data_IF_659406130979
#
_entry.id   IF_659406130979
#
_cell.length_a   1.000
_cell.length_b   1.000
_cell.length_c   1.000
_cell.angle_alpha   90.00
_cell.angle_beta   90.00
_cell.angle_gamma   90.00
#
_symmetry.space_group_name_H-M   'P 1'
#
loop_
_entity.id
_entity.type
_entity.pdbx_description
1 polymer ?
#
# COMPACT_ATOMS: atom_id res chain seq x y z
N UNK A 1 -11.41 34.13 -21.76
CA UNK A 1 -10.49 33.67 -22.63
C UNK A 1 -10.12 32.60 -22.25
N UNK A 2 -10.35 31.18 -22.61
CA UNK A 2 -9.69 29.52 -21.79
C UNK A 2 -8.08 29.63 -22.30
N UNK A 3 -7.49 29.46 -21.85
CA UNK A 3 -6.47 28.36 -21.98
C UNK A 3 -5.82 27.27 -22.15
N UNK A 4 -5.43 26.92 -23.67
CA UNK A 4 -5.29 25.62 -23.92
C UNK A 4 -4.79 25.18 -23.22
N UNK A 5 -4.43 24.17 -23.16
CA UNK A 5 -3.24 22.92 -22.58
C UNK A 5 -3.22 22.11 -23.76
N UNK A 6 -1.60 22.23 -24.02
CA UNK A 6 -1.45 21.65 -25.23
C UNK A 6 -1.36 19.83 -25.12
N UNK A 7 -1.74 19.72 -25.49
CA UNK A 7 -2.36 18.10 -26.08
C UNK A 7 -0.66 17.59 -26.08
N UNK A 8 -0.48 17.05 -25.23
CA UNK A 8 0.77 15.97 -25.17
C UNK A 8 0.78 14.88 -25.84
N UNK A 9 1.69 15.21 -27.14
CA UNK A 9 2.18 13.68 -27.95
C UNK A 9 3.18 12.79 -27.46
N UNK A 10 2.83 11.88 -26.58
CA UNK A 10 3.58 11.09 -25.67
C UNK A 10 2.31 10.07 -25.46
N UNK A 11 3.04 8.58 -26.04
CA UNK A 11 2.61 7.80 -24.94
C UNK A 11 2.46 7.54 -23.50
N UNK A 12 1.33 8.65 -23.02
CA UNK A 12 1.81 8.81 -21.55
C UNK A 12 1.63 7.19 -20.89
N UNK A 13 2.28 7.48 -19.59
CA UNK A 13 1.90 6.80 -18.63
C UNK A 13 0.60 6.21 -18.49
N UNK A 14 -0.13 4.80 -18.33
CA UNK A 14 -1.52 5.15 -18.21
C UNK A 14 -1.80 5.42 -16.99
N UNK A 15 -3.53 6.09 -17.05
CA UNK A 15 -4.01 7.04 -15.77
C UNK A 15 -4.22 5.66 -14.75
N UNK A 16 -4.29 4.98 -14.64
CA UNK A 16 -4.63 3.63 -13.89
C UNK A 16 -3.60 2.14 -14.67
N UNK A 17 -3.05 1.35 -13.78
CA UNK A 17 -2.81 0.21 -13.66
C UNK A 17 -3.31 -0.82 -12.57
N UNK A 18 -3.61 -1.84 -13.11
CA UNK A 18 -4.10 -3.05 -12.45
C UNK A 18 -3.34 -4.10 -11.97
N UNK A 19 -3.18 -4.84 -10.80
CA UNK A 19 -2.66 -5.90 -11.14
C UNK A 19 -3.36 -7.27 -10.58
N UNK A 20 -3.30 -8.52 -11.05
CA UNK A 20 -3.45 -9.75 -10.22
C UNK A 20 -3.68 -9.79 -8.76
N UNK A 21 -4.35 -10.69 -8.10
CA UNK A 21 -4.14 -10.01 -6.34
C UNK A 21 -2.72 -10.75 -6.24
N UNK A 22 -2.31 -10.27 -4.90
CA UNK A 22 -0.78 -10.79 -4.27
C UNK A 22 -0.99 -11.52 -2.93
N UNK A 23 -0.33 -12.61 -2.54
CA UNK A 23 -0.32 -12.71 -1.36
C UNK A 23 0.15 -11.92 -0.12
N UNK A 24 -0.69 -11.27 1.05
CA UNK A 24 -0.31 -10.41 2.06
C UNK A 24 -0.01 -11.21 3.56
N UNK A 25 0.39 -11.13 4.56
CA UNK A 25 0.22 -11.90 5.99
C UNK A 25 -0.49 -10.14 6.25
N UNK A 26 -1.36 -10.44 6.86
CA UNK A 26 -1.74 -9.57 8.07
C UNK A 26 -1.60 -10.66 9.56
N UNK A 27 -0.30 -10.22 10.45
CA UNK A 27 -0.22 -10.62 11.94
C UNK A 27 -0.30 -9.85 13.15
N UNK A 28 -0.56 -10.24 14.07
CA UNK A 28 -0.49 -9.71 15.65
C UNK A 28 1.10 -9.67 16.22
N UNK A 29 1.94 -8.40 16.46
CA UNK A 29 2.69 -8.78 16.86
C UNK A 29 1.95 -7.78 18.45
N UNK A 30 1.96 -8.63 19.34
CA UNK A 30 1.35 -8.03 20.59
C UNK A 30 0.11 -7.33 20.26
N UNK A 31 0.15 -6.05 20.22
CA UNK A 31 -1.24 -5.38 20.42
C UNK A 31 -1.02 -4.18 18.63
N UNK A 32 -0.32 -4.98 18.06
CA UNK A 32 0.29 -4.35 16.76
C UNK A 32 -0.33 -4.98 15.93
N UNK A 33 -0.73 -4.74 14.64
CA UNK A 33 -1.45 -5.56 13.52
C UNK A 33 -0.15 -4.63 12.46
N UNK A 34 -0.04 -6.00 11.93
CA UNK A 34 1.71 -5.78 11.04
C UNK A 34 0.81 -6.16 9.58
N UNK A 35 1.13 -5.45 8.30
CA UNK A 35 0.79 -5.94 7.10
C UNK A 35 1.78 -6.35 6.35
N UNK A 36 2.23 -7.35 5.44
CA UNK A 36 3.30 -7.50 4.55
C UNK A 36 2.93 -8.39 3.21
N UNK A 37 2.91 -7.44 2.32
CA UNK A 37 3.10 -8.16 0.60
C UNK A 37 3.93 -8.87 0.34
N UNK A 38 3.88 -10.30 0.29
CA UNK A 38 4.82 -11.42 0.26
C UNK A 38 5.20 -11.07 -1.37
N UNK A 39 4.87 -11.04 -2.69
CA UNK A 39 5.63 -11.14 -3.57
C UNK A 39 4.74 -9.93 -4.39
N UNK A 40 5.51 -10.20 -5.79
CA UNK A 40 5.78 -8.95 -6.60
C UNK A 40 6.98 -7.74 -6.44
N UNK A 41 7.06 -7.16 -7.25
CA UNK A 41 8.22 -5.80 -7.21
C UNK A 41 8.07 -5.17 -6.46
N UNK A 42 7.33 -4.95 -5.70
CA UNK A 42 6.85 -3.62 -4.85
C UNK A 42 5.76 -4.30 -3.73
N UNK A 43 6.80 -4.38 -2.61
CA UNK A 43 6.29 -5.24 -1.58
C UNK A 43 6.07 -4.36 -0.32
N UNK A 44 5.27 -3.33 -0.12
CA UNK A 44 4.93 -2.57 0.95
C UNK A 44 4.59 -3.28 2.18
N UNK A 45 5.66 -3.01 3.52
CA UNK A 45 5.46 -3.84 4.53
C UNK A 45 5.49 -3.02 5.84
N UNK A 46 4.55 -2.92 6.90
CA UNK A 46 4.55 -2.02 8.12
C UNK A 46 3.28 -2.42 8.84
N UNK A 47 3.51 -1.37 9.71
CA UNK A 47 2.77 -1.66 10.93
C UNK A 47 1.05 -0.61 10.72
N UNK A 48 0.17 -0.99 11.20
CA UNK A 48 -1.01 0.18 11.20
C UNK A 48 -1.22 0.31 12.68
N UNK A 49 -1.39 1.66 13.21
CA UNK A 49 -1.41 2.06 14.37
C UNK A 49 -3.03 2.88 14.24
N UNK A 50 -4.01 3.04 16.02
CA UNK A 50 -4.77 3.43 15.87
C UNK A 50 -5.00 5.00 15.50
N UNK A 51 -5.96 5.44 15.00
CA UNK A 51 -6.68 6.88 14.25
C UNK A 51 -7.77 7.30 15.28
N UNK A 52 -7.77 8.65 15.80
CA UNK A 52 -8.18 9.38 16.39
C UNK A 52 -10.32 9.29 16.29
N UNK A 53 -9.89 8.69 14.73
CA UNK A 53 -11.09 7.89 13.84
C UNK A 53 -10.89 6.21 14.21
N UNK A 54 -12.20 5.49 14.71
CA UNK A 54 -11.89 4.59 14.98
C UNK A 54 -12.67 4.01 13.61
N UNK A 55 -13.11 4.42 12.88
CA UNK A 55 -13.39 3.40 11.34
C UNK A 55 -12.11 3.10 10.65
N UNK A 56 -10.88 3.90 11.05
CA UNK A 56 -9.44 3.56 9.90
C UNK A 56 -7.92 3.45 10.92
N UNK A 57 -7.09 2.94 10.25
CA UNK A 57 -5.98 2.97 11.35
C UNK A 57 -4.83 3.42 10.14
N UNK A 58 -3.90 3.75 10.78
CA UNK A 58 -2.66 4.54 9.74
C UNK A 58 -1.70 3.39 9.68
N UNK A 59 -1.37 3.44 8.72
CA UNK A 59 -0.12 2.40 7.83
C UNK A 59 0.87 3.31 7.88
N UNK A 60 2.11 3.15 8.71
CA UNK A 60 3.27 3.44 8.50
C UNK A 60 3.77 2.40 7.86
N UNK A 61 4.52 2.24 7.25
CA UNK A 61 5.55 1.23 6.52
C UNK A 61 6.68 1.75 5.59
N UNK A 62 7.44 0.73 5.12
CA UNK A 62 8.80 0.91 4.05
C UNK A 62 8.42 -0.22 2.70
N UNK A 63 9.16 0.04 1.69
CA UNK A 63 8.73 -0.31 0.34
C UNK A 63 10.22 -0.85 0.34
N UNK A 64 9.75 -2.69 0.37
CA UNK A 64 11.03 -3.46 -0.01
C UNK A 64 10.67 -3.57 -1.54
N UNK A 65 12.24 -3.53 -1.79
CA UNK A 65 12.26 -3.57 -3.86
C UNK A 65 12.70 -4.70 -3.81
N UNK A 66 12.21 -5.65 -4.98
CA UNK A 66 12.94 -6.89 -5.41
C UNK A 66 12.64 -7.94 -4.84
N UNK A 67 13.94 -8.50 -4.36
CA UNK A 67 14.19 -9.75 -3.84
C UNK A 67 14.90 -9.16 -2.49
N UNK A 68 14.81 -8.28 -1.55
CA UNK A 68 14.91 -7.72 -0.44
C UNK A 68 14.33 -8.98 0.63
N UNK A 69 14.91 -9.37 1.88
CA UNK A 69 14.50 -10.58 2.70
C UNK A 69 13.95 -9.78 3.28
N UNK A 70 14.44 -8.65 3.75
CA UNK A 70 13.93 -8.08 5.15
C UNK A 70 14.18 -6.19 4.70
N UNK A 71 12.45 -6.00 5.27
CA UNK A 71 11.57 -4.92 4.97
C UNK A 71 12.53 -3.84 6.12
N UNK A 72 12.97 -2.52 5.51
CA UNK A 72 13.59 -1.48 6.75
C UNK A 72 12.32 -0.97 7.74
N UNK A 73 12.64 -0.32 8.49
CA UNK A 73 11.49 -0.18 9.39
C UNK A 73 11.48 1.46 8.73
N UNK A 74 9.71 1.82 8.69
CA UNK A 74 9.66 3.05 8.73
C UNK A 74 10.61 4.29 9.79
N UNK A 75 10.65 5.18 8.46
CA UNK A 75 11.97 5.95 9.29
C UNK A 75 13.60 5.83 8.84
N UNK A 76 14.05 4.87 8.87
CA UNK A 76 15.40 4.20 8.49
C UNK A 76 15.64 4.96 7.14
N UNK A 77 14.73 4.91 6.13
CA UNK A 77 15.09 5.49 5.21
C UNK A 77 13.85 6.42 4.35
N UNK A 78 13.90 7.32 4.19
CA UNK A 78 12.82 8.29 3.80
C UNK A 78 12.28 8.17 2.66
N UNK A 79 13.06 7.87 1.60
CA UNK A 79 12.96 7.39 0.19
C UNK A 79 12.08 6.12 0.02
N UNK A 80 11.64 5.51 1.51
CA UNK A 80 11.41 4.11 1.04
C UNK A 80 10.09 4.57 2.42
N UNK A 81 10.03 5.14 3.10
CA UNK A 81 8.62 5.45 3.82
C UNK A 81 7.41 5.82 3.32
N UNK A 82 6.33 5.07 3.39
CA UNK A 82 4.92 5.08 2.82
C UNK A 82 4.09 5.62 4.33
N UNK A 83 3.14 6.41 4.22
CA UNK A 83 2.08 6.18 4.95
C UNK A 83 0.93 6.44 4.63
N UNK A 84 -0.23 5.78 4.70
CA UNK A 84 -1.79 5.25 4.47
C UNK A 84 -2.48 5.40 5.18
N UNK A 85 -3.64 4.89 4.54
CA UNK A 85 -5.25 4.70 5.84
C UNK A 85 -5.66 3.46 5.28
N UNK A 86 -5.90 2.58 6.11
CA UNK A 86 -6.11 1.30 6.12
C UNK A 86 -7.89 1.13 6.70
N UNK A 87 -9.00 0.96 5.90
CA UNK A 87 -10.12 0.93 6.13
C UNK A 87 -10.72 -0.22 5.51
N UNK A 88 -12.19 -0.94 6.71
CA UNK A 88 -13.19 -1.48 6.01
C UNK A 88 -13.72 -0.90 5.58
N UNK A 89 -13.94 -1.15 4.04
CA UNK A 89 -15.31 -0.79 3.18
C UNK A 89 -16.34 -1.82 2.64
N UNK A 90 -16.16 -2.86 2.97
CA UNK A 90 -17.25 -3.58 2.58
C UNK A 90 -16.86 -5.10 3.73
N UNK A 91 -17.80 -5.96 4.25
CA UNK A 91 -17.61 -7.41 5.02
C UNK A 91 -16.35 -8.15 4.23
N UNK A 92 -15.95 -8.38 5.05
CA UNK A 92 -14.61 -9.28 4.47
C UNK A 92 -13.62 -8.00 3.66
N UNK A 93 -13.80 -7.09 3.34
CA UNK A 93 -13.05 -6.25 2.22
C UNK A 93 -12.47 -5.15 3.47
N UNK A 94 -11.23 -4.69 3.43
CA UNK A 94 -10.17 -3.73 3.39
C UNK A 94 -9.38 -3.15 2.67
N UNK A 95 -9.14 -1.23 2.75
CA UNK A 95 -8.62 -1.08 1.45
C UNK A 95 -7.10 -0.36 2.39
N UNK A 96 -6.36 -0.20 1.89
CA UNK A 96 -5.24 0.31 2.31
C UNK A 96 -4.83 1.55 0.94
N UNK A 97 -4.72 2.46 1.44
CA UNK A 97 -4.95 3.69 0.35
C UNK A 97 -3.75 4.92 0.86
N UNK A 98 -2.58 4.55 -0.14
CA UNK A 98 -1.07 5.22 -0.10
C UNK A 98 -0.78 6.21 -1.10
N UNK A 99 -0.94 7.77 -0.26
CA UNK A 99 -0.99 8.49 -1.10
C UNK A 99 0.96 9.48 -1.79
N UNK A 100 0.75 9.35 -2.78
CA UNK A 100 2.25 9.55 -3.33
C UNK A 100 3.40 8.78 -2.92
N UNK A 101 3.09 8.01 -2.79
CA UNK A 101 4.64 7.04 -3.03
C UNK A 101 5.99 7.07 -4.09
N UNK A 102 6.86 6.88 -3.53
CA UNK A 102 8.05 7.36 -4.12
C UNK A 102 8.59 6.43 -5.80
N UNK A 103 7.31 5.49 -6.41
CA UNK A 103 7.78 5.19 -7.65
C UNK A 103 6.98 5.84 -8.52
N UNK A 104 6.31 7.14 -8.32
CA UNK A 104 6.25 7.97 -9.49
C UNK A 104 4.65 7.93 -9.88
N UNK A 105 3.87 7.09 -9.03
CA UNK A 105 2.74 7.07 -9.20
C UNK A 105 1.83 7.88 -8.06
N UNK A 106 0.77 8.39 -8.47
CA UNK A 106 0.00 9.79 -7.45
C UNK A 106 -1.09 8.96 -6.13
N UNK A 107 -1.27 7.64 -6.25
CA UNK A 107 -1.95 7.02 -5.56
C UNK A 107 -1.61 5.54 -5.84
N UNK A 108 -1.33 4.69 -4.77
CA UNK A 108 -1.22 3.24 -4.64
C UNK A 108 -2.92 2.68 -3.88
N UNK A 109 -3.06 1.63 -3.96
CA UNK A 109 -4.68 1.09 -3.51
C UNK A 109 -4.51 -0.12 -3.64
N UNK A 110 -4.39 -0.98 -2.05
CA UNK A 110 -4.98 -1.93 -1.94
C UNK A 110 -5.90 -2.64 -1.29
N UNK A 111 -6.40 -3.64 -2.10
CA UNK A 111 -8.08 -4.29 -1.79
C UNK A 111 -7.35 -5.67 -0.79
N UNK A 112 -7.39 -5.91 0.03
CA UNK A 112 -7.41 -6.69 0.99
C UNK A 112 -8.91 -8.23 0.95
N UNK A 113 -8.34 -9.27 0.79
CA UNK A 113 -9.74 -10.11 0.94
C UNK A 113 -8.96 -11.14 2.25
N UNK A 114 -9.78 -12.14 2.84
CA UNK A 114 -8.92 -13.30 3.42
C UNK A 114 -9.08 -14.14 2.35
N UNK A 115 -7.88 -14.99 2.28
CA UNK A 115 -7.84 -16.46 1.89
C UNK A 115 -8.75 -16.94 2.36
N UNK A 116 -9.53 -18.05 2.15
CA UNK A 116 -10.63 -19.21 2.36
C UNK A 116 -9.58 -20.11 3.43
N UNK A 117 -8.27 -20.41 3.16
CA UNK A 117 -7.67 -21.33 3.51
C UNK A 117 -6.44 -20.51 4.08
N UNK A 118 -5.98 -20.38 5.05
CA UNK A 118 -4.86 -19.93 5.95
C UNK A 118 -3.81 -20.74 5.92
N UNK A 119 -2.01 -20.62 5.07
CA UNK A 119 -1.15 -20.92 5.69
C UNK A 119 -1.56 -21.31 6.72
N UNK A 120 -1.01 -22.63 7.29
CA UNK A 120 -0.60 -23.53 9.06
C UNK A 120 0.84 -23.00 9.21
#
# INVERSE_FOLDING_TARGET
MPARYPRGTGKGKPALERFKPFFCYVQTEGEVLTIVKQTGSQRPAGRLWDDDNSRRMIFLGSLALGSEDEVRAYGDDPQRDMAGVFERIAPFVWRLVIPWPRDGSKLQVFELTPVAEQPK
#
